data_IF_430825126203
#
_entry.id   IF_430825126203
#
_cell.length_a   1.000
_cell.length_b   1.000
_cell.length_c   1.000
_cell.angle_alpha   90.00
_cell.angle_beta   90.00
_cell.angle_gamma   90.00
#
_symmetry.space_group_name_H-M   'P 1'
#
loop_
_entity.id
_entity.type
_entity.pdbx_description
1 polymer ?
#
# COMPACT_ATOMS: atom_id res chain seq x y z
N UNK A 1 -15.49 0.78 1.81
CA UNK A 1 -15.74 -0.42 0.94
C UNK A 1 -15.37 -1.64 1.42
N UNK A 2 -15.15 -2.31 0.63
CA UNK A 2 -14.85 -4.29 1.14
C UNK A 2 -13.68 -4.37 1.18
N UNK A 3 -12.57 -3.16 0.58
CA UNK A 3 -11.02 -3.71 1.44
C UNK A 3 -11.24 -3.19 2.69
N UNK A 4 -11.77 -2.09 2.87
CA UNK A 4 -12.04 -1.32 4.42
C UNK A 4 -12.32 -2.46 5.34
N UNK A 5 -13.45 -3.25 5.11
CA UNK A 5 -14.34 -4.25 6.12
C UNK A 5 -12.61 -5.43 6.53
N UNK A 6 -12.13 -6.04 5.50
CA UNK A 6 -11.28 -6.73 5.56
C UNK A 6 -9.69 -6.53 6.32
N UNK A 7 -9.54 -4.61 6.29
CA UNK A 7 -8.50 -3.89 7.24
C UNK A 7 -8.85 -4.36 8.36
N UNK A 8 -10.19 -3.92 8.44
CA UNK A 8 -10.42 -3.92 10.59
C UNK A 8 -10.72 -5.20 10.92
N UNK A 9 -11.30 -6.25 10.12
CA UNK A 9 -11.15 -7.70 10.31
C UNK A 9 -9.70 -8.49 11.17
N UNK A 10 -8.98 -7.79 9.83
CA UNK A 10 -7.15 -8.50 10.21
C UNK A 10 -6.66 -7.61 10.82
N UNK A 11 -7.48 -6.55 11.78
CA UNK A 11 -6.30 -5.93 13.08
C UNK A 11 -5.44 -5.16 11.76
N UNK A 12 -5.27 -4.57 10.76
CA UNK A 12 -4.60 -3.81 9.90
C UNK A 12 -4.71 -2.33 9.67
N UNK A 13 -5.12 -1.83 11.38
CA UNK A 13 -5.80 -0.26 11.59
C UNK A 13 -4.25 0.51 11.00
N UNK A 14 -3.10 0.12 10.92
CA UNK A 14 -1.95 1.20 11.12
C UNK A 14 -1.38 0.72 9.41
N UNK A 15 -2.10 0.03 8.73
CA UNK A 15 -1.89 -0.47 6.92
C UNK A 15 -1.83 1.14 6.45
N UNK A 16 -2.76 1.64 6.43
CA UNK A 16 -2.63 2.77 5.02
C UNK A 16 -1.49 3.82 5.88
N UNK A 17 -1.56 4.29 7.25
CA UNK A 17 -0.42 5.02 7.50
C UNK A 17 0.86 4.11 6.70
N UNK A 18 0.93 2.92 7.16
CA UNK A 18 2.48 2.46 6.44
C UNK A 18 2.49 2.43 5.26
N UNK A 19 1.14 2.38 4.47
CA UNK A 19 1.64 2.60 3.25
C UNK A 19 1.72 4.17 2.41
N UNK A 20 0.64 5.01 3.57
CA UNK A 20 1.38 6.74 3.29
C UNK A 20 2.86 7.13 3.59
N UNK A 21 3.22 6.26 4.43
CA UNK A 21 4.86 6.72 4.77
C UNK A 21 5.73 5.79 3.33
N UNK A 22 5.51 4.73 3.11
CA UNK A 22 5.78 4.30 2.06
C UNK A 22 6.01 4.58 0.51
N UNK A 23 4.92 5.43 0.58
CA UNK A 23 4.55 6.05 -0.72
C UNK A 23 5.87 7.36 -1.05
N UNK A 24 5.40 7.82 0.57
CA UNK A 24 6.46 9.00 0.68
C UNK A 24 8.07 8.71 -0.10
N UNK A 25 8.48 7.70 0.73
CA UNK A 25 9.72 7.73 0.24
C UNK A 25 9.60 6.71 -0.96
N UNK A 26 8.44 6.48 -1.53
CA UNK A 26 8.70 6.03 -3.50
C UNK A 26 8.49 7.08 -3.93
N UNK A 27 7.79 8.40 -3.73
CA UNK A 27 8.27 9.71 -4.38
C UNK A 27 9.71 10.03 -4.52
N UNK A 28 10.30 10.53 -3.52
CA UNK A 28 11.20 10.58 -3.39
C UNK A 28 12.53 10.60 -3.97
N UNK A 29 12.40 9.04 -3.63
CA UNK A 29 13.06 7.57 -5.00
C UNK A 29 12.81 8.25 -6.63
N UNK A 30 11.84 8.46 -6.51
CA UNK A 30 10.92 8.48 -7.99
C UNK A 30 11.91 9.60 -8.78
N UNK A 31 11.96 10.79 -7.74
CA UNK A 31 12.96 11.92 -8.04
C UNK A 31 14.26 11.84 -8.25
N UNK A 32 14.84 11.44 -7.38
CA UNK A 32 15.98 11.08 -7.27
C UNK A 32 16.92 9.97 -8.60
N UNK A 33 15.61 8.79 -8.73
CA UNK A 33 16.76 8.31 -9.45
C UNK A 33 15.41 8.56 -11.48
N UNK A 34 14.87 9.68 -11.41
CA UNK A 34 13.99 10.18 -12.35
C UNK A 34 13.29 9.37 -12.63
N UNK A 35 12.44 8.79 -12.23
CA UNK A 35 11.38 7.54 -13.09
C UNK A 35 9.80 7.65 -12.41
N UNK A 36 9.21 6.78 -13.43
CA UNK A 36 7.87 7.50 -12.92
C UNK A 36 7.82 7.15 -11.54
N UNK A 37 6.37 8.33 -11.12
CA UNK A 37 6.09 8.27 -9.85
C UNK A 37 4.94 7.22 -9.20
N UNK A 38 4.39 7.19 -10.04
CA UNK A 38 3.31 5.98 -9.69
C UNK A 38 3.36 4.80 -10.11
N UNK A 39 5.04 4.58 -10.52
CA UNK A 39 4.88 2.72 -10.60
C UNK A 39 6.17 2.96 -9.83
N UNK A 40 7.14 4.21 -9.04
CA UNK A 40 7.88 4.17 -7.82
C UNK A 40 7.09 3.84 -6.66
N UNK A 41 6.04 4.47 -6.89
CA UNK A 41 5.01 4.35 -5.43
C UNK A 41 4.87 3.00 -5.52
N UNK A 42 3.93 2.79 -6.05
CA UNK A 42 3.43 0.95 -6.15
C UNK A 42 4.78 0.07 -6.45
N UNK A 43 5.83 -0.14 -6.40
CA UNK A 43 6.69 -0.67 -6.35
C UNK A 43 7.09 -0.63 -4.88
N UNK A 44 7.80 0.59 -3.78
CA UNK A 44 8.09 0.51 -3.24
C UNK A 44 6.65 0.07 -1.81
N UNK A 45 5.64 0.42 -2.38
CA UNK A 45 4.56 0.50 -0.94
C UNK A 45 4.50 -1.48 -1.60
N UNK A 46 4.22 -2.11 -2.60
CA UNK A 46 4.89 -3.18 -2.86
C UNK A 46 5.78 -4.34 -1.87
N UNK A 47 6.78 -3.64 -1.95
CA UNK A 47 7.87 -4.33 -1.46
C UNK A 47 8.10 -4.25 0.11
N UNK A 48 7.67 -2.84 0.96
CA UNK A 48 7.18 -2.97 2.39
C UNK A 48 5.73 -3.98 2.34
N UNK A 49 4.86 -4.38 1.49
CA UNK A 49 4.10 -5.20 2.40
C UNK A 49 4.64 -6.48 1.83
N UNK A 50 5.37 -6.76 1.08
CA UNK A 50 5.44 -8.20 0.95
C UNK A 50 6.82 -8.41 2.54
N UNK A 51 8.00 -7.24 2.85
CA UNK A 51 8.18 -7.57 4.21
C UNK A 51 7.58 -7.11 4.99
N UNK A 52 6.06 -7.15 5.04
CA UNK A 52 5.45 -7.24 6.16
C UNK A 52 4.73 -8.70 6.34
N UNK A 53 4.59 -9.35 5.02
CA UNK A 53 4.04 -10.39 4.73
C UNK A 53 5.40 -11.52 5.48
N UNK A 54 6.52 -11.37 5.18
CA UNK A 54 7.48 -11.79 5.84
C UNK A 54 7.78 -11.99 7.05
N UNK A 55 7.82 -10.78 7.48
CA UNK A 55 8.26 -10.71 9.37
C UNK A 55 6.59 -11.49 9.79
N UNK A 56 5.65 -11.10 9.06
CA UNK A 56 4.47 -11.80 9.82
C UNK A 56 4.09 -12.88 10.69
N UNK A 57 5.30 -13.70 9.34
CA UNK A 57 5.55 -15.35 9.09
C UNK A 57 6.81 -15.92 9.98
N UNK A 58 7.49 -14.27 10.37
CA UNK A 58 8.99 -15.03 10.76
C UNK A 58 9.07 -14.65 12.34
N UNK A 59 7.77 -14.14 12.61
CA UNK A 59 7.83 -13.19 14.38
C UNK A 59 6.61 -13.60 14.75
N UNK A 60 6.54 -13.64 15.87
CA UNK A 60 5.37 -13.78 16.85
C UNK A 60 4.74 -12.07 17.54
N UNK A 61 5.14 -11.07 16.62
CA UNK A 61 4.68 -9.80 16.82
C UNK A 61 2.92 -9.39 16.10
N UNK A 62 2.67 -8.96 16.68
CA UNK A 62 1.09 -8.93 16.53
C UNK A 62 1.56 -7.45 15.30
N UNK A 63 0.28 -7.72 14.32
CA UNK A 63 0.51 -6.75 12.77
C UNK A 63 0.94 -5.70 13.18
N UNK A 64 -0.15 -4.94 14.23
CA UNK A 64 0.06 -3.43 14.79
C UNK A 64 1.62 -2.97 14.77
N UNK A 65 1.98 -3.99 16.17
CA UNK A 65 3.34 -3.74 15.97
C UNK A 65 4.70 -3.60 15.12
N UNK A 66 4.16 -4.81 13.77
CA UNK A 66 4.82 -4.97 12.53
C UNK A 66 4.91 -3.83 11.69
N UNK A 67 3.44 -3.33 11.80
CA UNK A 67 3.02 -1.89 10.89
C UNK A 67 3.42 -1.05 11.60
N UNK A 68 3.62 -0.76 12.53
CA UNK A 68 4.48 0.66 13.18
C UNK A 68 5.60 0.72 12.99
N UNK A 69 6.30 -0.47 13.31
CA UNK A 69 7.77 -0.69 12.59
C UNK A 69 8.02 -0.38 11.86
N UNK A 70 7.48 -0.22 10.85
CA UNK A 70 7.49 -0.80 9.20
C UNK A 70 7.02 1.25 8.84
N UNK A 71 6.50 1.36 9.29
CA UNK A 71 5.55 2.83 9.00
C UNK A 71 6.60 4.12 9.53
N UNK A 72 7.30 3.77 10.73
CA UNK A 72 8.72 5.06 11.37
C UNK A 72 9.99 3.99 10.48
N UNK A 73 10.16 3.48 10.21
CA UNK A 73 11.23 2.50 9.36
C UNK A 73 11.19 3.56 8.35
N UNK A 74 10.18 3.23 7.01
CA UNK A 74 9.93 3.59 6.05
C UNK A 74 9.76 5.55 6.35
N UNK A 75 9.21 6.45 7.24
CA UNK A 75 9.53 7.94 7.23
C UNK A 75 10.78 7.90 7.66
N UNK A 76 11.54 7.58 8.30
CA UNK A 76 12.78 7.98 8.82
C UNK A 76 14.27 7.62 7.81
N UNK A 77 13.57 6.16 6.46
CA UNK A 77 14.64 6.39 5.92
C UNK A 77 14.09 7.46 4.23
N UNK A 78 12.86 7.93 4.26
CA UNK A 78 12.31 8.92 3.51
C UNK A 78 12.88 10.17 3.86
N UNK A 79 13.13 10.44 5.49
CA UNK A 79 13.90 11.79 5.57
C UNK A 79 15.25 12.25 5.41
N UNK A 80 15.82 10.60 5.46
CA UNK A 80 17.25 11.05 5.22
C UNK A 80 17.16 11.20 3.91
N UNK A 81 16.59 10.32 3.12
CA UNK A 81 16.84 10.74 1.62
C UNK A 81 16.52 11.85 1.10
N UNK A 82 15.45 12.67 1.90
CA UNK A 82 14.77 13.90 1.48
C UNK A 82 16.46 14.90 2.07
N UNK A 83 16.73 14.94 3.04
CA UNK A 83 18.08 15.44 3.47
C UNK A 83 19.09 15.53 2.02
N UNK A 84 19.41 13.90 1.62
CA UNK A 84 20.07 14.26 0.33
C UNK A 84 19.75 15.14 -0.44
N UNK A 85 18.67 15.36 -0.88
CA UNK A 85 17.97 15.95 -2.41
C UNK A 85 17.87 17.37 -1.62
N UNK A 86 18.43 17.84 -0.99
CA UNK A 86 18.07 19.31 -0.41
C UNK A 86 17.99 20.23 -1.54
N UNK A 87 19.02 19.92 -2.54
CA UNK A 87 18.92 20.89 -3.76
C UNK A 87 17.12 20.83 -4.71
N UNK A 88 16.96 19.85 -4.60
CA UNK A 88 15.81 19.99 -5.58
C UNK A 88 14.30 20.57 -4.53
N UNK A 89 14.46 21.59 -4.92
CA UNK A 89 12.59 22.83 -4.94
C UNK A 89 11.66 21.55 -5.25
N UNK A 90 11.38 20.55 -4.17
CA UNK A 90 9.82 19.95 -4.37
C UNK A 90 8.41 20.70 -3.56
N UNK A 91 7.50 21.06 -4.44
CA UNK A 91 6.54 21.07 -3.82
C UNK A 91 5.54 19.74 -3.27
N UNK A 92 6.06 19.74 -1.93
CA UNK A 92 6.08 19.24 -0.95
C UNK A 92 4.62 19.13 -0.43
N UNK A 93 4.25 20.50 -0.58
CA UNK A 93 2.66 20.39 0.09
C UNK A 93 1.57 20.15 -0.91
N UNK A 94 1.94 20.35 -1.89
CA UNK A 94 0.92 19.54 -3.15
C UNK A 94 0.75 18.09 -2.84
N UNK A 95 1.68 17.49 -2.89
CA UNK A 95 2.35 16.02 -2.71
C UNK A 95 1.33 15.74 -1.59
N UNK A 96 2.18 16.25 -0.33
CA UNK A 96 1.29 15.73 0.85
C UNK A 96 -0.22 16.03 0.98
N UNK A 97 -1.16 17.01 0.53
CA UNK A 97 -2.39 17.44 0.81
C UNK A 97 -2.77 17.41 -0.64
N UNK A 98 -2.34 16.65 -1.52
CA UNK A 98 -2.95 16.48 -2.84
C UNK A 98 -3.67 17.84 -4.03
N UNK A 99 -3.33 17.70 -4.96
CA UNK A 99 -4.07 18.59 -5.69
C UNK A 99 -5.51 17.94 -6.73
N UNK A 100 -6.60 18.37 -6.15
CA UNK A 100 -7.40 17.73 -6.90
C UNK A 100 -7.93 18.57 -8.29
N UNK A 101 -7.35 20.01 -8.17
CA UNK A 101 -7.85 20.47 -9.92
C UNK A 101 -6.90 19.84 -10.76
N UNK A 102 -5.73 19.49 -10.64
CA UNK A 102 -4.21 19.24 -11.40
C UNK A 102 -4.90 17.43 -11.94
N UNK A 103 -6.29 17.38 -11.72
CA UNK A 103 -6.68 15.91 -12.64
C UNK A 103 -6.85 15.92 -13.69
N UNK A 104 -6.12 15.42 -14.50
CA UNK A 104 -6.62 15.04 -15.90
C UNK A 104 -7.43 13.85 -16.47
N UNK A 105 -8.06 13.83 -17.56
CA UNK A 105 -8.69 12.66 -17.78
C UNK A 105 -8.12 11.37 -18.24
N UNK A 106 -7.31 11.38 -17.99
CA UNK A 106 -6.41 10.29 -18.02
C UNK A 106 -6.20 9.84 -16.65
N UNK A 107 -6.14 10.72 -15.13
CA UNK A 107 -5.92 10.11 -14.52
C UNK A 107 -7.48 9.79 -13.98
N UNK A 108 -8.54 9.94 -14.45
CA UNK A 108 -9.71 9.84 -13.97
C UNK A 108 -10.22 8.44 -14.83
N UNK A 109 -9.25 7.67 -15.66
CA UNK A 109 -9.59 6.70 -16.49
C UNK A 109 -8.34 5.58 -15.92
N UNK A 110 -7.16 5.98 -15.15
CA UNK A 110 -6.50 5.33 -14.29
C UNK A 110 -6.94 4.59 -13.84
N UNK A 111 -7.80 5.83 -12.66
CA UNK A 111 -8.86 5.52 -11.18
C UNK A 111 -9.84 4.41 -11.71
N UNK A 112 -10.89 4.76 -12.84
CA UNK A 112 -11.73 3.84 -13.16
C UNK A 112 -11.39 2.61 -13.49
N UNK A 113 -10.45 2.32 -14.59
CA UNK A 113 -9.99 1.20 -14.73
C UNK A 113 -9.15 0.23 -13.53
N UNK A 114 -8.29 0.76 -12.86
CA UNK A 114 -7.42 0.20 -11.64
C UNK A 114 -8.39 0.19 -10.83
N UNK A 115 -9.53 1.26 -10.34
CA UNK A 115 -10.82 0.73 -9.25
C UNK A 115 -11.52 -0.88 -10.07
N UNK A 116 -11.58 -0.97 -11.48
CA UNK A 116 -12.33 -1.98 -11.77
C UNK A 116 -11.32 -3.26 -11.57
N UNK A 117 -10.36 -2.66 -11.88
CA UNK A 117 -9.11 -3.91 -11.88
C UNK A 117 -9.17 -4.67 -10.09
N UNK A 118 -9.11 -4.15 -9.60
CA UNK A 118 -8.94 -4.34 -7.97
C UNK A 118 -10.33 -4.80 -7.62
N UNK A 119 -11.27 -4.31 -8.23
CA UNK A 119 -12.73 -4.80 -7.62
C UNK A 119 -12.85 -6.74 -8.34
N UNK A 120 -12.52 -6.92 -9.80
CA UNK A 120 -12.37 -7.65 -10.46
C UNK A 120 -11.39 -8.87 -9.70
N UNK A 121 -10.20 -8.12 -8.88
CA UNK A 121 -9.17 -9.75 -8.20
C UNK A 121 -10.26 -9.45 -7.15
N UNK A 122 -10.47 -8.71 -6.55
CA UNK A 122 -10.93 -8.80 -4.69
C UNK A 122 -12.24 -10.15 -4.88
N UNK A 123 -13.26 -9.79 -6.24
CA UNK A 123 -14.10 -10.49 -6.73
C UNK A 123 -13.51 -12.01 -6.50
N UNK A 124 -12.63 -12.71 -7.21
CA UNK A 124 -12.11 -13.32 -7.92
C UNK A 124 -11.47 -14.12 -6.68
N UNK A 125 -11.03 -13.51 -5.71
CA UNK A 125 -10.29 -14.03 -4.31
C UNK A 125 -11.60 -13.96 -3.25
N UNK A 126 -12.53 -13.24 -3.43
CA UNK A 126 -13.46 -13.07 -2.34
C UNK A 126 -13.47 -14.31 -1.28
N UNK A 127 -13.85 -15.44 -1.82
CA UNK A 127 -13.89 -16.94 -1.15
C UNK A 127 -13.04 -17.18 -0.23
N UNK A 128 -11.44 -17.43 -0.49
CA UNK A 128 -10.47 -17.52 -0.09
C UNK A 128 -10.05 -16.69 0.89
N UNK A 129 -9.82 -15.11 0.81
CA UNK A 129 -10.17 -14.41 1.65
C UNK A 129 -10.92 -14.04 2.66
N UNK A 130 -12.45 -14.69 2.78
CA UNK A 130 -12.82 -14.29 3.81
C UNK A 130 -12.80 -15.75 4.33
N UNK A 131 -12.45 -17.28 4.14
CA UNK A 131 -12.19 -18.50 4.80
C UNK A 131 -10.97 -17.84 6.06
N UNK A 132 -10.21 -17.36 4.93
CA UNK A 132 -8.87 -17.15 5.42
C UNK A 132 -8.29 -16.09 6.70
N UNK A 133 -9.76 -15.47 6.86
CA UNK A 133 -10.09 -14.28 7.56
C UNK A 133 -10.66 -15.05 8.75
N UNK A 134 -11.87 -15.52 8.75
CA UNK A 134 -12.39 -16.17 9.75
C UNK A 134 -11.84 -17.54 10.19
N UNK A 135 -11.06 -18.27 9.59
CA UNK A 135 -9.84 -19.41 10.07
C UNK A 135 -8.72 -19.53 9.13
N UNK A 136 -7.46 -19.29 9.34
CA UNK A 136 -6.51 -19.75 8.87
C UNK A 136 -6.41 -21.45 8.62
N UNK A 137 -6.46 -21.69 9.82
CA UNK A 137 -6.25 -23.53 9.29
C UNK A 137 -7.09 -24.67 8.88
N UNK A 138 -8.67 -24.00 9.15
CA UNK A 138 -9.33 -24.54 7.96
C UNK A 138 -9.23 -24.22 6.16
N UNK A 139 -8.82 -22.72 6.46
CA UNK A 139 -8.75 -22.29 4.40
C UNK A 139 -7.66 -23.19 4.21
N UNK A 140 -6.60 -23.45 5.16
CA UNK A 140 -5.42 -24.28 4.47
C UNK A 140 -5.82 -26.03 4.09
N UNK A 141 -6.78 -26.13 5.20
CA UNK A 141 -7.09 -27.92 5.21
C UNK A 141 -7.86 -28.27 3.89
N UNK A 142 -8.79 -26.87 3.30
CA UNK A 142 -9.37 -26.66 2.47
C UNK A 142 -8.58 -26.84 1.27
N UNK A 143 -7.23 -26.72 1.11
CA UNK A 143 -6.61 -26.28 -0.34
C UNK A 143 -6.50 -25.41 -0.71
N UNK A 144 -7.35 -24.09 0.12
CA UNK A 144 -6.80 -23.05 0.26
C UNK A 144 -5.70 -22.32 0.44
N UNK A 145 -4.47 -21.73 -0.43
CA UNK A 145 -3.58 -20.74 -0.51
C UNK A 145 -3.38 -19.78 0.56
N UNK A 146 -3.59 -19.46 1.93
CA UNK A 146 -4.28 -18.29 2.44
C UNK A 146 -3.18 -17.13 2.64
N UNK A 147 -2.06 -17.93 2.73
CA UNK A 147 -0.64 -16.99 2.06
C UNK A 147 -0.61 -16.10 0.94
N UNK A 148 -1.21 -17.23 0.14
CA UNK A 148 -0.85 -16.39 -1.34
C UNK A 148 -2.22 -15.32 -1.34
N UNK A 149 -3.44 -15.56 -1.05
CA UNK A 149 -4.51 -14.63 -0.56
C UNK A 149 -4.29 -13.36 0.11
N UNK A 150 -3.75 -13.62 0.84
CA UNK A 150 -2.71 -12.50 1.69
C UNK A 150 -1.53 -11.70 0.99
N UNK A 151 -0.81 -12.29 0.39
CA UNK A 151 0.16 -11.46 -0.57
C UNK A 151 -1.18 -10.44 -1.24
N UNK A 152 -1.91 -11.03 -2.19
CA UNK A 152 -2.57 -10.78 -3.36
C UNK A 152 -3.39 -9.21 -2.74
N UNK A 153 -4.01 -9.89 -1.23
CA UNK A 153 -5.12 -9.10 -0.85
C UNK A 153 -4.16 -7.46 0.05
N UNK A 154 -2.95 -7.87 -0.09
CA UNK A 154 -1.85 -6.87 0.63
C UNK A 154 -1.43 -5.87 -0.39
N UNK A 155 -1.23 -6.57 -1.75
CA UNK A 155 -0.82 -6.21 -3.25
C UNK A 155 -2.23 -4.56 -3.56
N UNK A 156 -3.26 -5.67 -3.68
CA UNK A 156 -3.95 -4.77 -4.16
C UNK A 156 -4.53 -3.52 -2.98
N UNK A 157 -4.26 -3.31 -1.98
CA UNK A 157 -4.34 -2.04 -1.32
C UNK A 157 -2.91 -1.43 -1.39
N UNK A 158 -2.05 -1.87 -1.48
CA UNK A 158 -0.58 -0.81 -2.05
C UNK A 158 -1.42 -0.33 -3.28
N UNK A 159 -2.00 -1.02 -4.32
CA UNK A 159 -2.38 -0.45 -5.50
C UNK A 159 -3.40 0.27 -5.03
N UNK A 160 -4.08 0.28 -4.30
CA UNK A 160 -5.41 1.42 -4.24
C UNK A 160 -4.76 2.26 -3.40
N UNK A 161 -3.78 2.36 -2.72
CA UNK A 161 -2.90 3.78 -2.12
C UNK A 161 -2.54 4.29 -3.06
N UNK A 162 -2.12 3.98 -3.96
CA UNK A 162 -0.86 4.69 -5.25
C UNK A 162 -1.37 5.18 -6.22
N UNK A 163 -2.51 4.33 -7.06
CA UNK A 163 -3.82 5.31 -7.47
C UNK A 163 -4.73 6.64 -6.91
N UNK A 164 -4.45 6.42 -5.33
CA UNK A 164 -5.20 7.28 -4.54
C UNK A 164 -4.27 9.05 -4.17
N UNK A 165 -3.22 8.47 -3.89
CA UNK A 165 -1.92 9.19 -3.52
C UNK A 165 -2.62 10.61 -4.61
N UNK A 166 -2.55 10.37 -5.65
CA UNK A 166 -2.07 11.61 -6.60
C UNK A 166 -3.47 12.39 -6.29
N UNK A 167 -4.93 11.79 -5.88
CA UNK A 167 -5.63 12.43 -5.45
C UNK A 167 -6.34 13.38 -4.50
N UNK A 168 -5.70 12.38 -3.68
CA UNK A 168 -5.96 12.70 -1.80
C UNK A 168 -4.90 13.27 -1.23
N UNK A 169 -3.73 13.16 -1.53
CA UNK A 169 -2.40 13.35 -1.17
C UNK A 169 -1.93 11.86 -0.09
N UNK A 170 -0.94 12.53 0.46
CA UNK A 170 -0.29 11.35 1.73
C UNK A 170 -1.08 11.60 2.87
N UNK A 171 -1.17 12.59 2.73
CA UNK A 171 -2.06 12.58 4.53
C UNK A 171 -2.87 12.40 4.77
#
# INVERSE_FOLDING_TARGET
GPLGCFVVWRRMSFFGDTLSHSALLGVLLSVAFNLNISLTIFAVSSLIALILLRLQKTTNLPNDALLGLLSHSALAVGMVVLGFLSFIRFDIMGLLFGDILSVNVYDLLAIWIGGAFILLVLWYIWKPLFASTVNYELAEAEGMNPDRVNAIFTILLAALIAISIKMVGLL
#
